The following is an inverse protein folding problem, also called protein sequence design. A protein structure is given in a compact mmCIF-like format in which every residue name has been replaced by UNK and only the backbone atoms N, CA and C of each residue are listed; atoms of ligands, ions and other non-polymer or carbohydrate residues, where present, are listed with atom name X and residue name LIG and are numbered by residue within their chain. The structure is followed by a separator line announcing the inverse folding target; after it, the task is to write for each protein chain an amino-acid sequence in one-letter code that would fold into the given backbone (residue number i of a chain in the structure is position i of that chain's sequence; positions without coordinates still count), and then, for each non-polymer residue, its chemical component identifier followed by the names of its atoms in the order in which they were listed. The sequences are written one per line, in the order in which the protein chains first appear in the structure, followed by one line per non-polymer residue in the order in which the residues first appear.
data_IF_188384277160
#
_entry.id   IF_188384277160
#
_cell.length_a   1.000
_cell.length_b   1.000
_cell.length_c   1.000
_cell.angle_alpha   90.00
_cell.angle_beta   90.00
_cell.angle_gamma   90.00
#
_symmetry.space_group_name_H-M   'P 1'
#
loop_
_entity.id
_entity.type
_entity.pdbx_description
1 polymer ?
#
# COMPACT_ATOMS: atom_id res chain seq x y z
N UNK A 1 -5.88 11.73 10.12
CA UNK A 1 -5.66 12.49 9.27
C UNK A 1 -6.04 11.80 7.77
N UNK A 2 -6.49 12.32 6.86
CA UNK A 2 -7.19 11.97 5.35
C UNK A 2 -6.30 12.09 4.75
N UNK A 3 -5.94 11.12 3.55
CA UNK A 3 -4.71 11.47 2.71
C UNK A 3 -5.38 12.58 1.73
N UNK A 4 -4.37 13.17 0.68
CA UNK A 4 -4.52 14.21 -0.32
C UNK A 4 -5.00 13.54 -1.38
N UNK A 5 -5.93 14.73 -1.92
CA UNK A 5 -6.61 14.00 -3.39
C UNK A 5 -5.59 13.97 -4.94
N UNK A 6 -4.28 14.38 -4.52
CA UNK A 6 -3.25 14.35 -5.54
C UNK A 6 -2.71 13.41 -5.40
N UNK A 7 -1.42 12.99 -4.11
CA UNK A 7 -0.91 12.49 -4.39
C UNK A 7 -1.19 10.72 -3.50
N UNK A 8 -2.02 11.21 -2.87
CA UNK A 8 -3.01 9.65 -1.92
C UNK A 8 -2.51 9.62 -0.59
N UNK A 9 -1.00 10.48 -0.30
CA UNK A 9 -0.67 10.57 1.26
C UNK A 9 -1.37 10.72 1.92
N UNK A 10 -1.13 10.73 3.47
CA UNK A 10 -1.06 11.68 4.68
C UNK A 10 -0.35 12.37 4.87
N UNK A 11 -0.01 13.54 5.57
CA UNK A 11 0.85 14.16 5.28
C UNK A 11 1.85 13.74 6.26
N UNK A 12 2.26 13.29 6.95
CA UNK A 12 3.14 12.73 7.88
C UNK A 12 4.19 11.81 6.97
N UNK A 13 3.12 10.87 5.83
CA UNK A 13 3.92 10.15 5.47
C UNK A 13 4.66 10.79 3.68
N UNK A 14 3.99 11.64 3.65
CA UNK A 14 4.42 12.82 2.55
C UNK A 14 5.49 13.39 3.04
N UNK A 15 5.66 14.25 4.47
CA UNK A 15 7.06 14.22 5.16
C UNK A 15 8.30 14.00 5.14
N UNK A 16 7.84 12.69 5.16
CA UNK A 16 8.98 11.08 5.75
C UNK A 16 9.42 10.75 4.43
N UNK A 17 9.02 10.78 3.33
CA UNK A 17 9.12 10.39 1.97
C UNK A 17 9.62 11.64 1.22
N UNK A 18 9.65 12.93 1.66
CA UNK A 18 10.45 13.83 0.97
C UNK A 18 11.32 14.08 1.68
N UNK A 19 11.37 14.06 3.13
CA UNK A 19 12.99 14.26 4.24
C UNK A 19 13.87 12.98 3.61
N UNK A 20 13.51 11.91 3.48
CA UNK A 20 13.71 10.63 2.81
C UNK A 20 14.84 11.22 1.03
N UNK A 21 13.60 11.54 0.67
CA UNK A 21 14.30 12.31 -0.68
C UNK A 21 15.62 13.24 -0.42
N UNK A 22 15.53 13.98 0.33
CA UNK A 22 16.25 15.52 0.59
C UNK A 22 17.72 14.63 1.03
N UNK A 23 17.77 13.80 2.29
CA UNK A 23 18.53 13.03 3.06
C UNK A 23 19.28 12.02 2.54
N UNK A 24 18.77 11.24 1.89
CA UNK A 24 19.21 10.00 1.34
C UNK A 24 18.57 9.50 -0.04
N UNK A 25 18.78 10.19 -0.67
CA UNK A 25 18.52 10.02 -2.95
C UNK A 25 19.47 9.13 -3.10
N UNK A 26 20.77 8.90 -2.88
CA UNK A 26 21.34 7.99 -3.64
C UNK A 26 22.56 7.11 -2.65
N UNK A 27 21.89 6.97 -1.64
CA UNK A 27 23.00 6.09 -0.30
C UNK A 27 21.85 6.04 0.96
N UNK A 28 21.91 4.75 1.40
CA UNK A 28 21.51 4.68 2.43
C UNK A 28 21.66 5.51 3.85
N UNK A 29 21.06 5.89 4.35
CA UNK A 29 20.98 6.92 5.76
C UNK A 29 19.98 6.30 6.78
N UNK A 30 21.24 6.05 8.34
CA UNK A 30 20.27 5.71 9.63
C UNK A 30 18.61 6.27 9.59
N UNK A 31 17.95 5.43 9.70
CA UNK A 31 16.36 5.83 9.81
C UNK A 31 16.19 7.07 10.81
N UNK A 32 17.61 6.88 12.26
CA UNK A 32 17.16 7.92 12.94
C UNK A 32 17.71 9.38 12.33
N UNK A 33 18.80 9.45 11.53
CA UNK A 33 19.17 10.54 10.83
C UNK A 33 17.99 11.50 10.16
N UNK A 34 17.28 10.75 9.29
CA UNK A 34 16.24 11.19 8.19
C UNK A 34 15.25 11.19 9.12
N UNK A 35 14.73 10.80 10.05
CA UNK A 35 13.52 11.28 11.26
C UNK A 35 14.07 12.24 12.07
N UNK A 36 15.18 12.74 12.43
CA UNK A 36 15.29 14.00 12.98
C UNK A 36 15.41 14.67 12.17
N UNK A 37 15.68 14.74 10.77
CA UNK A 37 15.63 16.40 9.81
C UNK A 37 14.36 16.43 9.36
N UNK A 38 13.33 15.49 9.68
CA UNK A 38 11.87 15.55 9.41
C UNK A 38 11.15 16.43 10.57
N UNK A 39 11.40 15.76 11.87
CA UNK A 39 11.31 16.07 12.87
C UNK A 39 11.39 17.74 13.09
N UNK A 40 12.65 17.78 12.72
CA UNK A 40 13.36 19.64 13.34
C UNK A 40 12.61 20.51 12.10
N UNK A 41 12.45 20.21 10.89
CA UNK A 41 11.89 20.61 9.99
C UNK A 41 10.00 20.88 9.39
N UNK A 42 9.81 19.85 9.28
CA UNK A 42 8.42 19.56 8.54
C UNK A 42 7.44 18.82 9.73
N UNK A 43 7.77 17.91 10.23
CA UNK A 43 7.01 16.78 11.50
C UNK A 43 7.27 17.11 13.17
N UNK A 44 6.92 18.11 13.85
CA UNK A 44 7.59 18.17 14.93
C UNK A 44 6.81 17.51 16.17
N UNK A 45 6.40 16.21 15.79
CA UNK A 45 5.40 16.07 16.82
C UNK A 45 6.54 14.06 16.91
N UNK A 46 6.27 13.48 17.11
CA UNK A 46 6.66 12.12 17.75
C UNK A 46 6.21 10.89 16.94
N UNK A 47 7.10 9.98 16.96
CA UNK A 47 5.84 8.75 15.84
C UNK A 47 6.35 9.20 14.85
N UNK A 48 7.31 9.38 13.87
CA UNK A 48 7.55 9.58 12.41
C UNK A 48 7.99 8.27 12.07
N UNK A 49 8.46 7.38 12.84
CA UNK A 49 9.41 5.72 12.40
C UNK A 49 7.97 4.97 11.92
N UNK A 50 6.95 4.82 12.31
CA UNK A 50 5.86 3.91 12.14
C UNK A 50 5.51 4.34 10.65
N UNK A 51 5.08 5.77 10.39
CA UNK A 51 5.19 5.84 8.98
C UNK A 51 6.29 5.59 8.00
N UNK A 52 7.40 6.25 8.13
CA UNK A 52 8.70 5.21 7.66
C UNK A 52 9.11 3.59 7.64
N UNK A 53 8.53 3.11 8.09
CA UNK A 53 8.35 1.18 8.45
C UNK A 53 7.32 1.23 7.46
N UNK A 54 5.96 1.95 7.31
CA UNK A 54 5.07 1.45 6.70
C UNK A 54 5.28 2.34 4.88
N UNK A 55 6.18 2.96 5.02
CA UNK A 55 6.48 3.51 3.47
C UNK A 55 7.73 2.29 2.71
N UNK A 56 8.53 1.61 3.70
CA UNK A 56 9.07 0.78 3.24
C UNK A 56 8.71 -0.42 2.96
N UNK A 57 7.66 -0.94 3.96
CA UNK A 57 6.95 -1.97 3.61
C UNK A 57 5.70 -2.07 2.27
N UNK A 58 5.72 -1.08 1.92
CA UNK A 58 5.09 -0.51 0.46
C UNK A 58 6.00 -0.64 -0.35
N UNK A 59 7.16 -0.39 -0.22
CA UNK A 59 8.02 -0.33 -0.79
C UNK A 59 8.09 0.95 -2.09
N UNK A 60 8.37 1.53 -1.31
CA UNK A 60 8.04 3.52 -1.87
C UNK A 60 9.36 4.01 -1.20
N UNK A 61 9.93 3.24 -0.11
CA UNK A 61 11.26 3.09 0.48
C UNK A 61 11.78 2.31 0.23
N UNK A 62 13.24 2.67 -0.27
CA UNK A 62 14.24 1.22 0.20
C UNK A 62 14.80 0.94 1.82
N UNK A 63 14.63 -0.11 2.13
CA UNK A 63 15.61 -0.37 3.66
C UNK A 63 15.80 -1.77 3.36
N UNK A 64 17.16 -1.03 4.53
CA UNK A 64 18.44 -2.11 4.96
C UNK A 64 18.16 -2.45 6.69
N UNK A 65 18.06 -3.70 6.66
CA UNK A 65 18.02 -3.88 8.10
C UNK A 65 16.19 -5.07 8.25
N UNK A 66 16.16 -4.72 9.59
CA UNK A 66 14.17 -5.45 9.62
C UNK A 66 13.27 -4.54 10.46
N UNK A 67 12.85 -4.60 9.00
CA UNK A 67 11.81 -3.53 8.70
C UNK A 67 10.65 -4.31 9.59
N UNK A 68 10.27 -5.11 10.38
CA UNK A 68 9.00 -5.98 10.21
C UNK A 68 8.60 -6.94 9.45
N UNK A 69 7.21 -7.18 9.63
CA UNK A 69 6.63 -7.77 8.21
C UNK A 69 5.62 -9.45 9.09
N UNK A 70 4.79 -9.97 8.36
CA UNK A 70 3.81 -11.39 8.81
C UNK A 70 3.94 -11.80 8.26
N UNK A 71 4.66 -13.08 9.28
CA UNK A 71 4.51 -14.35 8.22
C UNK A 71 4.45 -15.20 9.55
N UNK A 72 3.39 -16.06 8.91
CA UNK A 72 2.93 -17.19 9.99
C UNK A 72 1.97 -16.32 11.09
N UNK A 73 1.88 -16.68 12.12
CA UNK A 73 0.79 -16.32 13.22
C UNK A 73 1.95 -15.16 13.59
N UNK A 74 3.17 -15.28 13.68
CA UNK A 74 3.64 -13.79 14.45
C UNK A 74 3.69 -12.63 12.94
N UNK A 75 3.56 -11.32 13.69
CA UNK A 75 3.80 -10.29 13.20
C UNK A 75 5.04 -9.71 13.93
N UNK A 76 6.19 -9.85 13.56
CA UNK A 76 7.73 -8.93 13.76
C UNK A 76 7.21 -7.56 13.63
N UNK A 77 7.37 -6.59 14.89
CA UNK A 77 8.00 -5.32 14.49
C UNK A 77 9.47 -5.03 13.74
N UNK A 78 9.44 -3.79 13.27
CA UNK A 78 10.68 -3.39 12.96
C UNK A 78 11.50 -3.35 14.29
N UNK A 79 12.91 -3.21 13.68
CA UNK A 79 13.88 -3.01 15.14
C UNK A 79 13.84 -1.91 15.09
N UNK A 80 14.58 -1.31 16.11
CA UNK A 80 14.92 0.23 16.57
C UNK A 80 14.94 1.30 15.51
N UNK A 81 14.88 2.30 15.17
CA UNK A 81 15.35 3.65 13.97
C UNK A 81 16.58 3.48 14.09
N UNK A 82 17.42 3.25 15.25
CA UNK A 82 18.63 3.27 14.85
C UNK A 82 19.91 2.02 14.28
N UNK A 83 18.72 0.68 14.17
CA UNK A 83 19.30 -0.17 13.78
C UNK A 83 19.26 -0.24 12.41
N UNK A 84 17.81 0.15 11.50
CA UNK A 84 17.64 0.63 10.03
C UNK A 84 18.30 1.70 9.42
N UNK A 85 18.06 1.42 8.04
CA UNK A 85 18.48 2.33 7.21
C UNK A 85 17.64 2.35 5.83
N UNK A 86 17.56 3.57 5.54
CA UNK A 86 16.92 3.76 4.40
C UNK A 86 17.42 4.58 3.47
N UNK A 87 16.61 4.37 1.83
CA UNK A 87 17.22 5.36 0.88
C UNK A 87 15.92 5.68 0.13
N UNK A 88 16.00 6.55 -0.55
CA UNK A 88 14.58 6.89 -1.59
C UNK A 88 14.93 5.96 -2.67
N UNK A 89 13.49 4.78 -3.04
CA UNK A 89 13.57 4.16 -4.16
C UNK A 89 13.30 5.32 -5.24
N UNK A 90 13.86 4.03 -6.57
CA UNK A 90 14.25 4.73 -7.50
C UNK A 90 13.11 5.05 -8.50
N UNK A 91 12.04 4.22 -8.32
CA UNK A 91 10.73 4.30 -9.05
C UNK A 91 10.00 5.57 -8.23
N UNK A 92 9.99 5.71 -7.07
CA UNK A 92 9.34 7.10 -6.34
C UNK A 92 10.03 8.11 -6.38
N UNK A 93 11.35 7.83 -6.63
CA UNK A 93 11.76 9.42 -7.55
C UNK A 93 11.74 9.74 -8.76
N UNK A 94 11.48 8.94 -9.79
CA UNK A 94 10.93 8.98 -10.72
C UNK A 94 9.17 9.59 -11.14
N UNK A 95 8.48 9.17 -10.09
CA UNK A 95 6.69 9.10 -10.29
C UNK A 95 6.38 10.55 -9.48
N UNK A 96 7.47 11.11 -8.16
CA UNK A 96 7.11 11.59 -7.38
C UNK A 96 7.81 13.01 -7.42
N UNK A 97 9.38 12.77 -7.89
CA UNK A 97 9.69 14.03 -7.18
C UNK A 97 10.90 15.00 -8.98
N UNK A 98 10.45 14.03 -9.35
CA UNK A 98 11.24 14.61 -11.12
C UNK A 98 10.46 16.31 -10.85
N UNK A 99 9.55 16.39 -10.86
CA UNK A 99 9.05 17.81 -11.17
C UNK A 99 8.89 18.87 -9.99
N UNK A 100 9.66 18.02 -8.68
CA UNK A 100 8.84 18.87 -7.58
C UNK A 100 9.35 20.19 -7.27
N UNK A 101 9.95 20.86 -8.30
CA UNK A 101 10.30 22.19 -7.99
C UNK A 101 9.60 22.88 -8.52
N UNK A 102 8.23 22.47 -9.26
CA UNK A 102 7.20 23.23 -10.05
C UNK A 102 5.76 22.51 -9.54
N UNK A 103 6.05 22.19 -7.88
CA UNK A 103 4.81 22.68 -6.95
C UNK A 103 4.82 23.53 -6.38
N UNK A 104 3.35 23.65 -5.86
CA UNK A 104 3.60 25.09 -4.47
C UNK A 104 4.30 24.48 -3.20
N UNK A 105 4.73 25.26 -3.06
CA UNK A 105 5.02 25.05 -1.22
C UNK A 105 4.10 26.04 -0.33
N UNK A 106 4.22 25.33 1.35
CA UNK A 106 3.18 26.04 2.11
C UNK A 106 3.98 25.63 3.48
N UNK A 107 4.02 26.37 4.06
CA UNK A 107 4.59 26.65 5.18
C UNK A 107 4.03 26.28 6.75
N UNK A 108 3.42 24.83 6.64
CA UNK A 108 2.57 24.36 8.25
C UNK A 108 2.97 23.88 9.27
N UNK A 109 3.83 23.73 9.74
CA UNK A 109 4.98 23.60 10.53
C UNK A 109 5.95 24.53 10.90
N UNK A 110 7.21 24.00 10.33
CA UNK A 110 8.41 24.50 10.30
C UNK A 110 8.75 25.31 9.67
N UNK A 111 9.45 24.71 8.23
CA UNK A 111 10.15 24.77 6.73
C UNK A 111 8.77 24.65 5.97
N UNK A 112 8.91 25.16 4.64
CA UNK A 112 8.43 25.11 3.67
C UNK A 112 8.14 23.36 3.09
N UNK A 113 7.04 23.45 3.13
CA UNK A 113 7.02 21.62 2.45
C UNK A 113 6.21 21.85 1.05
N UNK A 114 6.08 20.69 0.20
CA UNK A 114 5.76 20.53 -1.11
C UNK A 114 4.26 20.38 -0.59
N UNK A 115 3.09 21.14 -0.66
CA UNK A 115 1.53 20.87 -0.86
C UNK A 115 1.04 19.73 -1.32
N UNK A 116 1.75 19.09 -2.26
CA UNK A 116 1.51 17.42 -2.68
C UNK A 116 2.68 17.27 -3.63
N UNK A 117 3.08 15.76 -3.67
CA UNK A 117 4.27 15.57 -4.34
C UNK A 117 3.17 14.94 -6.10
N UNK A 118 4.40 15.78 -7.28
CA UNK A 118 3.71 15.85 -8.44
C UNK A 118 3.83 14.05 -9.07
N UNK A 119 2.65 13.74 -8.47
CA UNK A 119 2.90 12.11 -9.01
C UNK A 119 2.07 11.63 -9.97
N UNK A 120 2.03 10.54 -11.07
CA UNK A 120 0.79 10.11 -11.63
C UNK A 120 -0.02 9.67 -11.39
N UNK A 121 -0.07 8.89 -10.22
CA UNK A 121 -0.91 7.78 -9.64
C UNK A 121 -0.87 8.05 -8.07
N UNK A 122 -2.24 8.50 -7.89
CA UNK A 122 -1.95 8.15 -6.02
C UNK A 122 -1.49 6.99 -5.44
N UNK A 123 -0.90 7.41 -4.12
CA UNK A 123 0.24 6.35 -3.56
C UNK A 123 -0.89 5.92 -3.03
N UNK A 124 -1.53 6.19 -2.07
CA UNK A 124 -2.66 5.00 -1.52
C UNK A 124 -3.91 4.04 -2.73
N UNK A 125 -3.50 4.42 -3.79
CA UNK A 125 -4.04 3.00 -5.01
C UNK A 125 -3.27 1.99 -4.87
N UNK A 126 -2.31 2.16 -4.66
CA UNK A 126 -1.34 0.83 -4.81
C UNK A 126 -0.60 0.56 -3.92
N UNK A 127 -0.75 0.52 -2.68
CA UNK A 127 0.06 -0.04 -1.77
C UNK A 127 -0.18 -1.40 -1.02
N UNK A 128 0.90 -2.11 -0.84
CA UNK A 128 1.37 -3.83 -0.85
C UNK A 128 -0.12 -4.08 0.39
N UNK A 129 -0.79 -3.26 1.14
CA UNK A 129 -1.66 -4.27 2.77
C UNK A 129 -2.99 -3.24 2.86
N UNK A 130 -3.40 -2.52 1.58
CA UNK A 130 -4.25 -1.31 1.23
C UNK A 130 -4.21 -0.58 2.05
N UNK A 131 -5.33 0.40 2.46
CA UNK A 131 -5.08 2.03 2.47
C UNK A 131 -5.92 2.47 3.35
N UNK A 132 -5.74 2.71 5.15
CA UNK A 132 -6.90 2.78 6.25
C UNK A 132 -6.19 3.92 6.19
N UNK A 133 -7.11 4.99 6.50
CA UNK A 133 -6.96 6.24 7.36
C UNK A 133 -7.75 6.96 8.59
N UNK A 134 -7.54 7.63 9.79
CA UNK A 134 -8.73 7.54 10.39
C UNK A 134 -8.63 9.13 10.79
N UNK A 135 -9.62 10.19 10.61
CA UNK A 135 -9.64 11.73 10.65
C UNK A 135 -10.71 11.55 11.99
N UNK A 136 -10.49 12.98 12.73
CA UNK A 136 -11.94 13.01 13.17
C UNK A 136 -13.31 13.28 12.91
N UNK A 137 -14.13 12.20 12.84
CA UNK A 137 -15.68 12.06 12.20
C UNK A 137 -15.67 11.75 10.93
N UNK A 138 -13.82 11.11 10.30
CA UNK A 138 -14.26 10.41 8.82
C UNK A 138 -13.29 9.27 9.26
N UNK A 139 -13.69 8.20 8.48
CA UNK A 139 -12.51 7.00 8.27
C UNK A 139 -12.92 6.68 6.48
N UNK A 140 -11.29 6.70 5.96
CA UNK A 140 -11.16 6.48 4.49
C UNK A 140 -10.64 5.18 4.63
N UNK A 141 -11.45 4.34 3.71
CA UNK A 141 -10.62 2.58 3.04
C UNK A 141 -10.44 2.91 1.57
N UNK A 142 -9.46 2.73 1.20
CA UNK A 142 -8.89 2.96 0.04
C UNK A 142 -8.74 1.40 -0.74
N UNK A 143 -9.28 1.28 -1.93
CA UNK A 143 -8.91 -0.04 -2.42
C UNK A 143 -7.97 0.00 -2.94
N UNK A 144 -6.72 -0.67 -3.01
CA UNK A 144 -5.37 -1.02 -3.85
C UNK A 144 -5.79 -2.15 -4.94
N UNK A 145 -5.04 -1.43 -6.00
CA UNK A 145 -4.53 -2.24 -6.88
C UNK A 145 -3.41 -2.31 -7.26
N UNK A 146 -2.84 -3.22 -8.31
CA UNK A 146 -1.50 -3.57 -8.68
C UNK A 146 -1.17 -2.41 -9.86
N UNK A 147 -0.30 -1.76 -9.50
CA UNK A 147 -0.06 -0.51 -10.36
C UNK A 147 0.26 -0.63 -12.09
N UNK A 148 0.53 -1.47 -12.83
CA UNK A 148 0.17 -2.24 -14.00
C UNK A 148 -1.28 -1.95 -14.18
N UNK A 149 -1.97 -2.15 -13.63
CA UNK A 149 -2.79 -2.32 -13.68
C UNK A 149 -3.69 -1.05 -13.75
N UNK A 150 -3.36 -0.09 -12.46
CA UNK A 150 -4.03 1.68 -12.80
C UNK A 150 -3.37 2.10 -13.87
N UNK A 151 -2.17 1.56 -14.53
CA UNK A 151 -1.72 2.34 -15.69
C UNK A 151 -2.82 2.01 -16.36
N UNK A 152 -3.10 0.55 -16.78
CA UNK A 152 -3.72 0.51 -18.07
C UNK A 152 -5.62 1.41 -17.86
N UNK A 153 -5.48 0.97 -16.71
CA UNK A 153 -7.26 2.23 -16.51
C UNK A 153 -6.90 3.08 -16.57
N UNK A 154 -5.94 4.28 -16.39
CA UNK A 154 -5.62 5.56 -16.92
C UNK A 154 -5.55 5.99 -17.96
N UNK A 155 -4.22 4.94 -18.91
CA UNK A 155 -4.43 5.21 -20.48
C UNK A 155 -5.57 5.12 -21.16
N UNK A 156 -6.66 3.97 -20.01
CA UNK A 156 -7.91 3.85 -20.97
C UNK A 156 -8.78 5.08 -20.91
N UNK A 157 -9.08 6.17 -19.62
CA UNK A 157 -9.85 6.92 -19.26
C UNK A 157 -8.99 8.26 -20.39
N UNK A 158 -8.20 8.30 -20.51
CA UNK A 158 -7.25 9.47 -21.55
C UNK A 158 -7.43 8.99 -22.83
N UNK A 159 -7.99 8.22 -23.35
CA UNK A 159 -8.28 7.78 -24.64
C UNK A 159 -7.23 6.94 -25.55
N UNK A 160 -6.09 6.79 -24.69
CA UNK A 160 -5.18 6.14 -25.55
C UNK A 160 -5.64 4.36 -25.66
N UNK A 161 -6.38 3.80 -24.59
CA UNK A 161 -6.78 2.77 -24.96
C UNK A 161 -8.62 2.44 -25.32
N UNK A 162 -8.54 1.69 -26.75
CA UNK A 162 -9.79 1.62 -27.16
C UNK A 162 -11.15 0.30 -26.02
N UNK A 163 -10.09 -0.52 -25.26
CA UNK A 163 -11.09 -1.44 -25.18
C UNK A 163 -10.62 -1.37 -23.61
N UNK A 164 -11.79 -0.84 -22.61
CA UNK A 164 -11.92 -0.68 -21.58
C UNK A 164 -11.14 -1.95 -20.14
N UNK A 165 -9.97 -1.93 -19.79
CA UNK A 165 -9.58 -2.92 -19.32
C UNK A 165 -10.59 -3.20 -17.57
N UNK A 166 -10.96 -4.21 -17.73
CA UNK A 166 -11.07 -5.20 -16.16
C UNK A 166 -10.10 -5.48 -15.29
N UNK A 167 -10.00 -4.65 -14.14
CA UNK A 167 -9.29 -3.97 -13.47
C UNK A 167 -9.78 -4.45 -12.02
N UNK A 168 -9.09 -5.37 -10.87
CA UNK A 168 -9.62 -5.67 -9.85
C UNK A 168 -8.69 -5.18 -8.32
N UNK A 169 -9.15 -4.82 -7.51
CA UNK A 169 -8.28 -4.65 -6.02
C UNK A 169 -7.23 -5.74 -6.05
N UNK A 170 -6.31 -5.46 -5.32
CA UNK A 170 -5.23 -6.60 -5.46
C UNK A 170 -5.04 -6.35 -3.63
N UNK A 171 -5.85 -7.73 -2.78
CA UNK A 171 -5.67 -8.34 -1.37
C UNK A 171 -3.82 -9.35 -1.61
N UNK A 172 -3.17 -9.02 -0.40
CA UNK A 172 -1.95 -10.01 -1.00
C UNK A 172 -2.99 -11.22 -0.08
N UNK A 173 -2.60 -12.55 -0.63
CA UNK A 173 -2.94 -13.44 0.06
C UNK A 173 -4.01 -13.88 0.01
N UNK A 174 -5.22 -13.27 -0.82
CA UNK A 174 -6.69 -12.98 -0.89
C UNK A 174 -7.12 -13.46 -2.21
N UNK A 175 -8.21 -14.02 -2.18
CA UNK A 175 -8.76 -13.93 -3.59
C UNK A 175 -10.52 -13.11 -4.03
N UNK A 176 -10.55 -12.34 -4.45
CA UNK A 176 -11.98 -11.67 -4.86
C UNK A 176 -12.90 -12.57 -5.32
N UNK A 177 -13.80 -12.80 -4.48
CA UNK A 177 -15.06 -13.56 -5.03
C UNK A 177 -16.26 -12.46 -5.58
N UNK A 178 -15.93 -11.45 -5.69
CA UNK A 178 -17.09 -10.24 -6.68
C UNK A 178 -17.23 -10.60 -8.18
N UNK A 179 -18.06 -10.21 -8.75
CA UNK A 179 -18.47 -10.20 -10.37
C UNK A 179 -17.33 -9.23 -10.70
N UNK A 180 -17.63 -9.13 -12.11
CA UNK A 180 -16.48 -8.20 -12.99
C UNK A 180 -18.11 -7.06 -13.41
N UNK A 181 -18.91 -7.30 -13.02
CA UNK A 181 -19.66 -5.77 -12.52
C UNK A 181 -20.05 -4.95 -11.19
N UNK A 182 -19.36 -5.92 -10.26
CA UNK A 182 -19.15 -5.20 -9.18
C UNK A 182 -17.86 -4.55 -9.25
N UNK A 183 -16.90 -5.17 -10.00
CA UNK A 183 -15.26 -5.00 -10.03
C UNK A 183 -15.32 -3.06 -10.71
N UNK A 184 -16.19 -3.13 -11.63
CA UNK A 184 -16.54 -2.18 -12.34
C UNK A 184 -17.05 -0.69 -11.39
N UNK A 185 -18.09 -1.36 -10.53
CA UNK A 185 -18.77 -0.34 -9.31
C UNK A 185 -17.80 0.26 -8.52
N UNK A 186 -16.76 -0.66 -7.96
CA UNK A 186 -15.92 -0.44 -6.93
C UNK A 186 -15.05 0.81 -7.78
N UNK A 187 -14.58 0.97 -9.26
CA UNK A 187 -13.69 2.04 -9.84
C UNK A 187 -14.76 3.44 -10.13
N UNK A 188 -15.52 3.20 -10.15
CA UNK A 188 -16.60 4.57 -10.50
C UNK A 188 -17.64 4.66 -9.33
N UNK A 189 -17.15 4.40 -7.89
CA UNK A 189 -18.13 4.98 -7.03
C UNK A 189 -17.26 4.78 -5.93
N UNK A 190 -17.13 5.94 -4.62
CA UNK A 190 -16.98 6.05 -3.42
C UNK A 190 -16.97 5.09 -2.64
N UNK A 191 -17.82 4.11 -2.57
CA UNK A 191 -18.33 3.54 -1.27
C UNK A 191 -18.74 2.60 -2.22
N UNK A 192 -18.21 1.23 -1.60
CA UNK A 192 -18.63 -0.25 -2.06
C UNK A 192 -18.29 -1.44 -1.23
N UNK A 193 -18.58 -2.42 -1.19
CA UNK A 193 -18.62 -3.63 -0.16
C UNK A 193 -17.98 -4.77 -1.08
N UNK A 194 -16.61 -5.17 -1.11
CA UNK A 194 -15.66 -6.21 -1.33
C UNK A 194 -16.30 -7.13 -1.02
N UNK A 195 -16.06 -8.59 -1.16
CA UNK A 195 -16.10 -9.96 -0.65
C UNK A 195 -14.91 -10.69 -1.33
N UNK A 196 -14.21 -10.93 -0.29
CA UNK A 196 -12.75 -11.88 -0.30
C UNK A 196 -12.89 -12.83 0.20
N UNK A 197 -12.15 -13.83 0.17
CA UNK A 197 -11.35 -15.31 0.30
C UNK A 197 -9.72 -15.21 0.63
N UNK A 198 -9.91 -15.77 1.90
CA UNK A 198 -7.94 -15.84 2.10
C UNK A 198 -7.82 -17.40 1.02
N UNK A 199 -6.46 -17.20 1.14
CA UNK A 199 -6.24 -18.50 0.30
C UNK A 199 -5.63 -19.57 1.62
N UNK A 200 -5.89 -20.76 0.76
CA UNK A 200 -5.69 -22.32 1.61
C UNK A 200 -5.24 -22.97 0.77
N UNK A 201 -4.89 -24.32 1.11
CA UNK A 201 -4.82 -25.58 0.27
C UNK A 201 -5.28 -26.99 1.38
N UNK A 202 -5.80 -27.59 0.59
CA UNK A 202 -6.23 -28.91 0.66
C UNK A 202 -5.98 -29.84 0.85
N UNK A 203 -5.20 -30.92 1.60
CA UNK A 203 -4.57 -32.34 1.54
C UNK A 203 -5.74 -33.04 1.92
N UNK A 204 -6.49 -33.33 1.25
CA UNK A 204 -7.77 -34.38 2.15
C UNK A 204 -7.33 -35.94 2.31
N UNK A 205 -6.00 -36.07 1.63
CA UNK A 205 -5.62 -37.53 1.90
C UNK A 205 -4.85 -37.99 3.11
N UNK A 206 -4.58 -36.55 3.55
CA UNK A 206 -3.66 -36.42 5.07
C UNK A 206 -4.86 -36.28 6.10
N UNK A 207 -5.82 -35.56 5.58
CA UNK A 207 -6.55 -34.81 6.64
C UNK A 207 -6.33 -33.15 7.34
N UNK A 208 -5.53 -32.71 6.03
CA UNK A 208 -4.93 -31.89 6.48
C UNK A 208 -5.36 -30.52 5.42
N UNK A 209 -5.48 -29.09 6.21
CA UNK A 209 -5.46 -28.17 5.53
C UNK A 209 -4.62 -27.08 5.98
N UNK A 210 -3.76 -26.54 4.57
CA UNK A 210 -2.66 -25.31 4.60
C UNK A 210 -3.61 -23.90 4.86
N UNK A 211 -3.52 -23.17 6.22
CA UNK A 211 -4.33 -21.67 5.63
C UNK A 211 -2.78 -20.30 5.49
N UNK A 212 -3.11 -20.18 4.05
CA UNK A 212 -2.10 -19.73 3.45
C UNK A 212 -2.14 -17.85 3.45
N UNK A 213 -3.25 -17.44 3.78
CA UNK A 213 -3.58 -15.69 4.04
C UNK A 213 -4.58 -15.44 4.58
N UNK A 214 -5.43 -14.39 4.55
CA UNK A 214 -6.56 -13.91 5.13
C UNK A 214 -6.67 -12.24 5.31
N UNK A 215 -7.73 -11.64 5.73
CA UNK A 215 -7.98 -10.18 5.21
C UNK A 215 -6.96 -9.70 5.89
N UNK A 216 -6.05 -9.00 5.56
CA UNK A 216 -4.85 -8.05 5.99
C UNK A 216 -5.26 -7.19 7.34
N UNK A 217 -6.51 -7.15 7.29
CA UNK A 217 -7.41 -5.71 8.56
C UNK A 217 -7.08 -7.12 9.81
N UNK A 218 -7.40 -8.39 9.62
CA UNK A 218 -7.50 -9.08 10.80
C UNK A 218 -6.04 -10.15 11.11
N UNK A 219 -5.94 -9.65 12.32
CA UNK A 219 -4.74 -10.70 13.42
C UNK A 219 -5.03 -11.68 13.08
N UNK A 220 -4.51 -12.88 13.18
CA UNK A 220 -4.66 -14.36 13.27
C UNK A 220 -4.84 -14.19 14.91
N UNK A 221 -5.06 -14.36 15.83
CA UNK A 221 -5.84 -14.67 16.85
C UNK A 221 -7.22 -14.86 16.61
N UNK A 222 -7.67 -13.42 15.85
CA UNK A 222 -9.10 -13.56 15.32
C UNK A 222 -9.85 -14.80 14.49
N UNK A 223 -8.90 -14.80 13.22
CA UNK A 223 -8.95 -16.25 12.88
C UNK A 223 -8.98 -17.25 13.28
N UNK A 224 -7.74 -17.25 14.06
CA UNK A 224 -8.31 -18.68 14.74
C UNK A 224 -9.29 -18.99 15.60
N UNK A 225 -9.86 -17.37 16.29
CA UNK A 225 -11.06 -18.20 17.14
C UNK A 225 -12.24 -18.20 16.71
N UNK A 226 -12.19 -17.80 14.71
CA UNK A 226 -13.22 -18.35 13.99
C UNK A 226 -12.85 -19.85 13.11
N UNK A 227 -11.41 -20.09 13.64
CA UNK A 227 -12.09 -21.54 13.19
C UNK A 227 -12.09 -22.45 14.29
N UNK A 228 -11.62 -22.27 15.56
CA UNK A 228 -11.85 -22.83 16.90
C UNK A 228 -13.09 -22.18 17.87
N UNK A 229 -14.06 -21.94 16.87
CA UNK A 229 -15.96 -21.62 17.39
C UNK A 229 -15.82 -22.61 18.05
N UNK A 230 -16.01 -23.72 17.50
CA UNK A 230 -16.57 -24.93 18.75
C UNK A 230 -15.28 -25.77 19.24
N UNK A 231 -14.30 -25.28 19.71
CA UNK A 231 -13.28 -25.96 20.36
C UNK A 231 -12.44 -27.06 19.69
N UNK A 232 -12.37 -27.42 18.52
CA UNK A 232 -11.89 -28.62 17.83
C UNK A 232 -10.48 -28.39 18.19
N UNK A 233 -9.71 -27.37 18.32
CA UNK A 233 -8.59 -27.37 18.33
C UNK A 233 -7.99 -27.59 20.48
N UNK A 234 -8.85 -26.67 20.37
CA UNK A 234 -8.49 -26.52 22.12
C UNK A 234 -9.15 -28.35 23.43
N UNK A 235 -10.01 -28.51 22.56
CA UNK A 235 -10.09 -29.89 22.27
C UNK A 235 -9.07 -31.40 22.12
N UNK A 236 -8.34 -30.50 21.46
CA UNK A 236 -7.18 -31.64 20.61
C UNK A 236 -7.69 -32.45 19.34
N UNK A 237 -9.12 -32.24 19.40
CA UNK A 237 -9.47 -33.17 17.71
C UNK A 237 -8.91 -32.42 16.35
N UNK A 238 -7.85 -31.41 16.49
CA UNK A 238 -7.32 -30.92 15.50
C UNK A 238 -6.09 -30.18 16.26
N UNK A 239 -5.16 -30.57 15.02
CA UNK A 239 -3.57 -30.07 15.48
C UNK A 239 -3.53 -28.86 14.71
N UNK A 240 -2.87 -27.77 15.20
CA UNK A 240 -2.23 -26.46 14.72
C UNK A 240 -0.49 -26.83 14.86
N UNK A 241 -0.38 -26.48 13.41
CA UNK A 241 1.50 -26.17 13.20
C UNK A 241 1.72 -24.67 12.54
N UNK A 242 2.19 -23.93 12.86
CA UNK A 242 2.74 -22.88 11.75
C UNK A 242 4.28 -23.76 11.37
N UNK A 243 4.09 -23.69 10.18
CA UNK A 243 5.21 -23.82 9.26
C UNK A 243 5.60 -23.15 8.28
N UNK A 244 5.49 -21.79 8.48
CA UNK A 244 5.46 -20.68 7.85
C UNK A 244 6.85 -20.41 7.79
N UNK A 245 7.73 -19.72 6.34
CA UNK A 245 8.33 -19.83 6.22
C UNK A 245 8.64 -18.41 4.74
N UNK A 246 9.66 -17.47 4.83
CA UNK A 246 9.98 -16.97 3.55
C UNK A 246 11.38 -17.52 2.70
N UNK A 247 11.86 -18.36 3.57
CA UNK A 247 13.04 -19.34 3.12
C UNK A 247 13.33 -20.30 2.83
N UNK A 248 12.68 -21.05 3.17
CA UNK A 248 12.27 -22.60 3.15
C UNK A 248 10.81 -22.58 2.39
N UNK A 249 10.71 -23.13 1.35
CA UNK A 249 9.58 -23.57 0.98
C UNK A 249 8.80 -24.57 1.24
N UNK A 250 7.35 -24.42 1.52
CA UNK A 250 6.74 -25.78 1.82
C UNK A 250 7.08 -27.13 0.65
N UNK A 251 6.69 -28.38 0.88
CA UNK A 251 6.54 -29.64 0.21
C UNK A 251 6.04 -29.26 -1.65
N UNK A 252 5.30 -27.91 -1.79
CA UNK A 252 4.84 -27.65 -2.58
C UNK A 252 5.32 -26.35 -3.47
N UNK A 253 6.49 -25.84 -2.76
CA UNK A 253 7.04 -24.59 -3.49
C UNK A 253 6.60 -23.60 -2.72
N UNK A 254 5.57 -23.17 -2.29
CA UNK A 254 5.00 -22.60 -1.13
C UNK A 254 5.98 -21.96 -0.15
N UNK A 255 6.08 -20.45 -0.28
CA UNK A 255 7.10 -19.72 0.53
C UNK A 255 5.77 -18.27 1.37
N UNK A 256 6.15 -18.09 2.38
CA UNK A 256 5.53 -17.18 3.44
C UNK A 256 4.28 -17.79 4.64
N UNK A 257 3.33 -17.26 4.71
CA UNK A 257 2.48 -17.84 5.38
C UNK A 257 1.97 -19.15 5.15
N UNK A 258 2.19 -20.22 6.08
CA UNK A 258 1.72 -21.76 6.20
C UNK A 258 1.25 -22.29 7.26
N UNK A 259 0.23 -22.48 7.77
CA UNK A 259 -0.35 -22.66 8.86
C UNK A 259 -1.34 -23.76 8.45
N UNK A 260 -0.98 -25.13 8.89
CA UNK A 260 -1.90 -26.87 8.80
C UNK A 260 -2.28 -26.66 9.75
N UNK A 261 -3.48 -27.40 9.66
CA UNK A 261 -4.56 -28.05 10.50
C UNK A 261 -4.92 -29.24 10.49
N UNK A 262 -4.17 -30.39 11.14
CA UNK A 262 -4.42 -31.74 10.83
C UNK A 262 -5.18 -32.20 11.88
N UNK A 263 -6.34 -33.09 11.37
CA UNK A 263 -7.44 -33.73 12.35
C UNK A 263 -6.74 -35.03 12.91
N UNK A 264 -6.91 -34.91 14.26
CA UNK A 264 -6.27 -35.77 15.21
C UNK A 264 -6.63 -37.60 14.72
N UNK A 265 -5.59 -38.16 14.61
CA UNK A 265 -5.29 -39.72 14.33
C UNK A 265 -6.43 -40.05 14.78
N UNK A 266 -6.76 -40.40 16.17
CA UNK A 266 -8.08 -40.77 17.28
C UNK A 266 -9.04 -40.54 17.06
N UNK A 267 -9.48 -39.92 15.99
CA UNK A 267 -10.85 -39.02 15.71
C UNK A 267 -11.59 -39.89 14.62
N UNK A 268 -12.80 -39.44 14.22
CA UNK A 268 -13.07 -39.78 12.94
C UNK A 268 -13.11 -38.76 11.91
N UNK A 269 -11.72 -39.51 11.07
CA UNK A 269 -11.38 -37.86 10.48
C UNK A 269 -12.31 -37.55 9.45
N UNK A 270 -12.78 -38.06 8.74
CA UNK A 270 -13.42 -37.57 7.95
C UNK A 270 -14.68 -36.77 7.66
N UNK A 271 -15.40 -36.93 9.12
CA UNK A 271 -16.28 -36.03 9.88
C UNK A 271 -16.08 -34.93 10.45
N UNK A 272 -14.59 -35.13 10.55
CA UNK A 272 -13.59 -33.55 11.49
C UNK A 272 -12.95 -32.73 10.59
N UNK A 273 -12.64 -33.63 9.58
CA UNK A 273 -12.35 -32.50 8.44
C UNK A 273 -13.33 -32.03 7.48
N UNK A 274 -14.46 -32.77 7.11
CA UNK A 274 -15.48 -31.91 6.34
C UNK A 274 -15.90 -30.83 7.54
N UNK A 275 -16.16 -30.79 9.24
CA UNK A 275 -16.12 -29.58 9.85
C UNK A 275 -15.25 -28.49 9.76
N UNK A 276 -13.98 -29.32 9.89
CA UNK A 276 -12.72 -28.23 9.72
C UNK A 276 -12.60 -27.28 8.62
N UNK A 277 -12.99 -27.75 7.68
CA UNK A 277 -12.94 -27.55 5.72
C UNK A 277 -14.03 -26.34 5.87
N UNK A 278 -15.07 -26.27 6.67
CA UNK A 278 -16.27 -25.48 6.69
C UNK A 278 -16.01 -24.26 7.98
N UNK A 279 -15.37 -24.59 8.81
CA UNK A 279 -15.14 -23.77 9.83
C UNK A 279 -13.89 -22.47 9.24
N UNK A 280 -12.68 -23.20 8.56
CA UNK A 280 -11.61 -22.24 7.64
C UNK A 280 -12.33 -21.69 6.42
N UNK A 281 -13.15 -22.05 5.48
CA UNK A 281 -14.08 -21.15 4.52
C UNK A 281 -14.51 -20.22 5.16
N UNK A 282 -15.61 -20.50 6.46
CA UNK A 282 -16.36 -19.21 7.20
C UNK A 282 -15.04 -18.37 7.63
N UNK A 283 -14.31 -18.77 8.09
CA UNK A 283 -13.40 -18.01 9.00
C UNK A 283 -11.99 -17.13 8.06
N UNK A 284 -12.03 -17.26 6.61
CA UNK A 284 -11.57 -17.08 5.96
C UNK A 284 -12.08 -16.24 4.64
N UNK A 285 -13.67 -16.00 4.66
CA UNK A 285 -14.24 -15.41 4.08
C UNK A 285 -14.67 -13.93 5.02
N UNK A 286 -14.33 -13.37 4.40
CA UNK A 286 -14.69 -11.93 4.99
C UNK A 286 -15.31 -10.73 4.04
N UNK A 287 -15.40 -9.20 4.35
CA UNK A 287 -16.59 -8.27 3.55
C UNK A 287 -15.15 -7.08 3.78
N UNK A 288 -15.29 -6.41 2.83
CA UNK A 288 -14.32 -5.22 3.47
C UNK A 288 -15.29 -4.14 2.58
N UNK A 289 -15.30 -3.03 3.43
CA UNK A 289 -16.33 -1.72 3.14
C UNK A 289 -15.06 -0.78 2.73
N UNK A 290 -15.37 -0.71 1.57
CA UNK A 290 -14.55 0.86 1.26
C UNK A 290 -15.19 2.50 1.15
N UNK A 291 -14.51 3.05 1.33
CA UNK A 291 -15.39 4.46 1.65
C UNK A 291 -14.19 5.44 1.46
N UNK A 292 -14.03 6.19 0.56
CA UNK A 292 -13.03 6.92 -0.06
C UNK A 292 -13.23 8.59 0.72
N UNK A 293 -12.40 8.58 1.25
CA UNK A 293 -12.61 10.46 1.57
C UNK A 293 -11.21 10.83 1.88
N UNK A 294 -10.94 11.71 0.96
CA UNK A 294 -9.62 12.34 0.46
C UNK A 294 -9.56 14.07 0.79
N UNK A 295 -8.44 14.73 1.17
CA UNK A 295 -8.64 16.06 1.23
C UNK A 295 -7.87 16.76 0.00
N UNK A 296 -8.63 17.96 -0.62
CA UNK A 296 -8.02 18.54 -1.49
C UNK A 296 -6.92 19.48 -0.99
N UNK A 297 -5.64 19.81 -1.44
CA UNK A 297 -4.69 20.28 -0.86
C UNK A 297 -4.59 22.07 -1.32
N UNK A 298 -5.70 22.10 -2.28
CA UNK A 298 -5.84 23.78 -2.50
C UNK A 298 -7.01 24.16 -1.32
N UNK A 299 -8.39 23.50 -1.66
CA UNK A 299 -9.61 24.60 -1.25
C UNK A 299 -9.57 23.92 0.15
N UNK A 300 -8.49 22.89 0.84
CA UNK A 300 -8.85 22.42 2.04
C UNK A 300 -9.89 20.90 2.18
N UNK A 301 -11.04 21.18 1.35
CA UNK A 301 -12.29 20.64 1.94
C UNK A 301 -12.21 19.26 1.72
N UNK A 302 -13.07 18.19 2.08
CA UNK A 302 -13.15 16.79 2.18
C UNK A 302 -13.73 16.37 0.72
N UNK A 303 -13.39 15.38 -0.12
CA UNK A 303 -13.87 14.93 -1.06
C UNK A 303 -14.13 13.59 -1.19
N UNK A 304 -14.98 13.11 -1.83
CA UNK A 304 -15.25 11.30 -1.54
C UNK A 304 -15.53 11.08 -3.17
N UNK A 305 -14.20 11.10 -4.02
CA UNK A 305 -14.28 10.62 -5.21
C UNK A 305 -14.01 9.06 -5.22
N UNK A 306 -14.22 8.37 -6.34
CA UNK A 306 -14.10 7.20 -7.11
C UNK A 306 -12.60 7.01 -7.28
N UNK A 307 -12.39 5.94 -7.53
CA UNK A 307 -10.66 5.68 -7.95
C UNK A 307 -10.42 6.04 -9.61
N UNK A 308 -11.23 6.23 -10.30
CA UNK A 308 -11.37 7.17 -11.73
C UNK A 308 -11.78 8.29 -11.65
N UNK A 309 -11.88 8.86 -10.29
CA UNK A 309 -11.77 10.90 -10.58
C UNK A 309 -11.02 10.99 -10.03
N UNK A 310 -9.97 10.18 -9.22
CA UNK A 310 -8.80 9.96 -8.08
C UNK A 310 -7.57 10.27 -9.31
N UNK A 311 -7.38 8.84 -10.16
CA UNK A 311 -6.55 8.93 -11.54
C UNK A 311 -6.50 10.27 -12.13
N UNK A 312 -7.73 10.33 -12.98
CA UNK A 312 -7.91 11.35 -13.91
C UNK A 312 -7.73 12.68 -13.18
N UNK A 313 -7.77 13.32 -12.01
CA UNK A 313 -7.37 14.36 -11.58
C UNK A 313 -5.99 14.43 -10.96
N UNK A 314 -5.16 13.29 -10.37
CA UNK A 314 -4.23 13.29 -9.99
C UNK A 314 -3.05 13.62 -11.49
N UNK A 315 -4.16 12.42 -12.58
CA UNK A 315 -2.71 13.01 -13.63
C UNK A 315 -3.20 14.46 -14.64
N UNK A 316 -4.32 14.79 -14.32
CA UNK A 316 -4.29 16.18 -14.73
C UNK A 316 -3.26 17.14 -14.05
N UNK A 317 -2.99 17.14 -13.05
CA UNK A 317 -2.37 17.59 -12.06
C UNK A 317 -1.07 17.78 -12.59
N UNK A 318 -0.36 16.64 -12.97
CA UNK A 318 0.93 15.42 -13.30
C UNK A 318 1.01 16.13 -14.41
N UNK A 319 0.32 16.38 -15.48
CA UNK A 319 0.06 16.72 -17.28
C UNK A 319 0.70 18.57 -16.50
N UNK A 320 -0.08 19.16 -16.00
CA UNK A 320 0.09 21.06 -16.03
C UNK A 320 1.62 21.10 -14.74
N UNK A 321 1.98 20.28 -14.27
CA UNK A 321 3.29 19.91 -13.62
C UNK A 321 4.46 20.00 -14.48
N UNK A 322 4.29 19.14 -15.25
CA UNK A 322 5.12 18.73 -16.37
C UNK A 322 5.14 19.82 -17.18
N UNK A 323 3.83 20.11 -18.14
CA UNK A 323 4.03 21.14 -19.07
C UNK A 323 4.81 22.54 -18.53
N UNK A 324 4.34 23.05 -17.55
CA UNK A 324 5.10 24.05 -16.41
C UNK A 324 6.44 23.84 -16.31
N UNK A 325 7.39 22.42 -16.11
CA UNK A 325 8.81 22.45 -15.92
C UNK A 325 9.13 22.28 -17.26
N UNK A 326 8.47 21.50 -18.51
CA UNK A 326 9.04 21.67 -19.54
C UNK A 326 9.44 23.42 -20.23
N UNK A 327 8.13 24.26 -20.28
CA UNK A 327 8.14 25.94 -20.46
C UNK A 327 9.39 26.07 -19.85
N UNK A 328 9.57 26.10 -18.42
CA UNK A 328 11.05 26.52 -17.66
C UNK A 328 12.14 25.84 -18.30
N UNK A 329 12.15 24.55 -18.64
CA UNK A 329 13.21 24.25 -19.18
C UNK A 329 14.00 25.07 -20.62
N UNK A 330 12.67 24.93 -21.36
CA UNK A 330 12.83 25.46 -22.43
C UNK A 330 13.12 27.04 -22.76
N UNK A 331 12.56 27.82 -21.31
CA UNK A 331 13.31 29.41 -21.10
C UNK A 331 14.78 29.37 -20.71
N UNK A 332 14.86 28.56 -19.71
CA UNK A 332 16.61 28.37 -19.23
C UNK A 332 17.07 27.99 -20.66
N UNK A 333 17.46 27.38 -21.42
CA UNK A 333 17.83 26.78 -23.09
C UNK A 333 18.17 28.20 -23.79
N UNK A 334 16.96 28.59 -23.93
CA UNK A 334 17.00 29.66 -24.91
C UNK A 334 18.01 30.98 -24.17
N UNK A 335 18.01 31.39 -22.92
CA UNK A 335 18.47 32.25 -22.12
C UNK A 335 20.31 31.72 -22.22
N UNK A 336 20.64 30.63 -22.35
CA UNK A 336 21.65 29.84 -22.07
C UNK A 336 22.24 29.98 -23.85
N UNK A 337 21.61 29.94 -24.95
CA UNK A 337 22.04 29.67 -25.93
C UNK A 337 22.36 31.28 -25.88
N UNK A 338 21.29 32.33 -26.25
CA UNK A 338 21.75 33.77 -25.89
C UNK A 338 22.96 34.49 -25.36
N UNK A 339 23.26 33.78 -24.39
CA UNK A 339 24.44 34.17 -23.79
C UNK A 339 25.59 33.56 -24.56
N UNK A 340 26.00 32.30 -24.54
CA UNK A 340 26.68 31.68 -25.60
C UNK A 340 26.77 32.02 -27.29
N UNK A 341 25.72 32.69 -27.32
CA UNK A 341 25.98 33.61 -28.66
C UNK A 341 26.88 34.85 -28.31
N UNK A 342 26.46 35.60 -27.50
CA UNK A 342 26.70 37.07 -26.87
C UNK A 342 28.72 36.75 -26.76
N UNK A 343 29.26 35.30 -25.86
CA UNK A 343 30.39 34.99 -25.54
C UNK A 343 31.17 34.81 -27.18
N UNK A 344 30.55 34.16 -28.17
CA UNK A 344 31.07 34.05 -29.44
C UNK A 344 31.96 34.99 -30.24
N UNK A 345 31.01 36.22 -29.89
CA UNK A 345 31.10 37.27 -30.56
C UNK A 345 32.56 38.65 -29.95
N UNK A 346 32.50 38.02 -28.99
CA UNK A 346 33.73 38.99 -28.05
C UNK A 346 35.12 38.09 -28.71
#
# INVERSE_FOLDING_TARGET
MLPNAIDGLIPVWRRVLFGTHMMARNKFVKSAAILGAVMEKWHPHDHAYGPLQKLVQNGFVDGQGQWGGRIGVDESGAAAMRYTEAKSNSLTEEIAFRYLKNVPYETLEIEPEPSFLPTMIPFCLFTRYGFTSIAFGFKSVIPNYKLKDLVKRLLYLEGELKRKPTIAPYIEYCKITSSKKDLETILTTSNYVLEIKGIYKEDPDNFKIYVRGWDPNMGFETIFKKIDKNGIIANGDVIMLDESSDETPAFDGWKGTNISFEVNKARNRPKFYAALKKQIITALTSRISYMIHVVDPLTKKILTPSVDEMLQKTFLVYKNVTKKALQESIREIKESIEELRVIEKI
#
